data_IF_891956703366
#
_entry.id   IF_891956703366
#
_cell.length_a   1.000
_cell.length_b   1.000
_cell.length_c   1.000
_cell.angle_alpha   90.00
_cell.angle_beta   90.00
_cell.angle_gamma   90.00
#
_symmetry.space_group_name_H-M   'P 1'
#
loop_
_entity.id
_entity.type
_entity.pdbx_description
1 polymer ?
#
# COMPACT_ATOMS: atom_id res chain seq x y z
N UNK A 1 -1.40 5.36 -4.29
CA UNK A 1 -0.73 5.09 -3.55
C UNK A 1 -0.81 6.40 -2.23
N UNK A 2 -0.50 7.45 -3.21
CA UNK A 2 -0.67 9.09 -2.19
C UNK A 2 -2.06 9.07 -1.83
N UNK A 3 -3.21 8.57 -2.33
CA UNK A 3 -4.43 8.82 -2.08
C UNK A 3 -4.80 7.90 -0.58
N UNK A 4 -3.97 6.74 -0.75
CA UNK A 4 -4.34 5.84 0.82
C UNK A 4 -3.55 6.53 1.63
N UNK A 5 -1.90 6.71 1.74
CA UNK A 5 -1.27 7.59 2.51
C UNK A 5 -2.30 9.14 3.22
N UNK A 6 -2.77 9.84 2.24
CA UNK A 6 -3.50 11.17 3.18
C UNK A 6 -4.78 10.47 4.11
N UNK A 7 -5.48 9.18 3.15
CA UNK A 7 -6.60 8.51 3.97
C UNK A 7 -5.79 8.05 4.93
N UNK A 8 -4.80 7.41 5.60
CA UNK A 8 -3.79 7.34 6.72
C UNK A 8 -4.08 8.24 7.53
N UNK A 9 -3.39 9.35 7.02
CA UNK A 9 -3.46 10.51 7.79
C UNK A 9 -4.73 11.17 8.65
N UNK A 10 -5.70 10.95 7.79
CA UNK A 10 -7.07 11.27 8.04
C UNK A 10 -7.19 10.26 9.05
N UNK A 11 -6.77 8.52 9.16
CA UNK A 11 -7.25 8.18 9.90
C UNK A 11 -6.96 8.09 11.43
N UNK A 12 -5.42 8.54 11.47
CA UNK A 12 -4.69 9.23 12.33
C UNK A 12 -5.48 10.11 12.75
N UNK A 13 -5.76 11.08 12.70
CA UNK A 13 -7.13 12.43 12.84
C UNK A 13 -7.66 11.93 13.30
N UNK A 14 -8.58 11.55 13.13
CA UNK A 14 -9.80 10.75 13.05
C UNK A 14 -10.06 10.36 14.45
N UNK A 15 -8.70 8.77 15.20
CA UNK A 15 -7.91 8.10 15.79
C UNK A 15 -7.97 9.01 17.59
N UNK A 16 -7.21 10.38 17.21
CA UNK A 16 -6.89 11.54 17.85
C UNK A 16 -8.26 11.73 18.75
N UNK A 17 -9.06 12.18 17.73
CA UNK A 17 -10.33 13.20 18.01
C UNK A 17 -11.06 11.83 18.82
N UNK A 18 -11.37 11.03 18.24
CA UNK A 18 -11.99 9.62 18.83
C UNK A 18 -11.54 9.88 20.85
N UNK A 19 -10.41 9.91 20.93
CA UNK A 19 -9.30 10.07 22.25
C UNK A 19 -9.86 11.05 23.04
N UNK A 20 -9.93 12.52 22.35
CA UNK A 20 -10.42 13.17 23.28
C UNK A 20 -12.12 13.16 23.49
N UNK A 21 -12.59 12.68 22.90
CA UNK A 21 -13.94 12.60 22.98
C UNK A 21 -13.84 11.64 24.45
N UNK A 22 -13.22 10.25 24.40
CA UNK A 22 -13.39 9.39 25.12
C UNK A 22 -13.11 10.02 26.83
N UNK A 23 -12.14 10.92 26.70
CA UNK A 23 -11.61 11.69 28.06
C UNK A 23 -12.58 12.75 28.38
N UNK A 24 -13.53 13.18 27.91
CA UNK A 24 -14.33 14.39 28.17
C UNK A 24 -15.52 13.66 28.32
N UNK A 25 -15.82 12.47 27.45
CA UNK A 25 -17.59 12.24 27.70
C UNK A 25 -17.34 10.92 27.53
N UNK A 26 -17.56 10.04 28.18
CA UNK A 26 -18.14 8.25 28.62
C UNK A 26 -19.48 8.02 28.92
N UNK A 27 -19.68 7.18 27.61
CA UNK A 27 -20.72 6.38 27.79
C UNK A 27 -20.44 4.94 28.00
N UNK A 28 -21.07 4.36 28.97
CA UNK A 28 -21.07 2.78 29.24
C UNK A 28 -21.99 2.48 28.50
N UNK A 29 -21.07 1.12 27.81
CA UNK A 29 -22.25 0.33 26.94
C UNK A 29 -21.70 -0.70 26.99
N UNK A 30 -22.87 -1.55 27.64
CA UNK A 30 -22.97 -2.88 27.68
C UNK A 30 -23.01 -3.85 26.85
N UNK A 31 -22.14 -4.91 26.65
CA UNK A 31 -22.11 -5.96 25.13
C UNK A 31 -21.38 -7.02 25.70
N UNK A 32 -22.66 -8.15 26.00
CA UNK A 32 -21.80 -9.47 26.22
C UNK A 32 -21.56 -9.59 27.83
N UNK A 33 -22.67 -9.15 28.54
CA UNK A 33 -21.74 -8.84 30.28
C UNK A 33 -20.58 -8.03 29.96
N UNK A 34 -19.92 -7.49 29.45
CA UNK A 34 -18.83 -6.79 29.57
C UNK A 34 -19.00 -5.18 29.80
N UNK A 35 -18.91 -4.80 30.56
CA UNK A 35 -18.91 -2.53 30.38
C UNK A 35 -17.60 -2.13 29.38
N UNK A 36 -18.02 -1.43 28.96
CA UNK A 36 -17.07 -0.46 27.82
C UNK A 36 -17.66 1.14 27.39
N UNK A 37 -16.59 1.35 27.64
CA UNK A 37 -16.25 2.97 27.23
C UNK A 37 -16.44 3.21 25.81
N UNK A 38 -17.36 3.81 25.95
CA UNK A 38 -17.41 4.21 24.17
C UNK A 38 -17.16 5.89 23.63
N UNK A 39 -16.47 6.48 22.93
CA UNK A 39 -16.91 7.18 22.27
C UNK A 39 -18.00 7.64 21.94
N UNK A 40 -18.76 8.93 21.85
CA UNK A 40 -20.38 9.31 21.17
C UNK A 40 -19.39 9.56 19.87
N UNK A 41 -19.34 8.74 18.81
CA UNK A 41 -18.93 9.67 17.79
C UNK A 41 -19.20 8.57 16.71
N UNK A 42 -20.05 9.25 15.28
CA UNK A 42 -20.79 8.69 14.10
C UNK A 42 -19.63 7.94 13.49
N UNK A 43 -20.36 6.87 13.13
CA UNK A 43 -19.47 5.95 12.03
C UNK A 43 -19.00 6.27 10.62
N UNK A 44 -19.79 7.51 10.80
CA UNK A 44 -19.69 8.14 9.33
C UNK A 44 -18.23 8.44 8.91
N UNK A 45 -17.47 9.61 9.98
CA UNK A 45 -16.12 9.84 10.16
C UNK A 45 -15.15 8.96 9.39
N UNK A 46 -15.55 7.21 9.30
CA UNK A 46 -14.44 6.76 8.75
C UNK A 46 -14.87 6.53 7.37
N UNK A 47 -16.13 6.88 7.11
CA UNK A 47 -16.28 6.97 5.06
C UNK A 47 -15.37 7.30 4.23
N UNK A 48 -14.79 8.86 4.80
CA UNK A 48 -13.79 9.17 3.72
C UNK A 48 -12.56 8.37 3.10
N UNK A 49 -12.09 8.20 4.41
CA UNK A 49 -10.61 6.80 4.72
C UNK A 49 -11.20 5.83 3.64
N UNK A 50 -11.99 5.04 4.09
CA UNK A 50 -12.08 3.73 3.51
C UNK A 50 -12.65 4.16 1.66
N UNK A 51 -13.67 5.13 1.15
CA UNK A 51 -13.48 5.62 -0.26
C UNK A 51 -11.69 5.33 -0.33
N UNK A 52 -11.02 6.26 -0.07
CA UNK A 52 -9.76 6.99 -0.32
C UNK A 52 -8.68 5.90 -0.57
N UNK A 53 -8.60 5.11 0.57
CA UNK A 53 -7.57 3.46 0.64
C UNK A 53 -9.08 2.50 -1.10
N UNK A 54 -9.60 2.18 -0.67
CA UNK A 54 -10.48 1.36 -1.95
C UNK A 54 -9.99 1.83 -3.41
N UNK A 55 -10.69 3.53 -3.40
CA UNK A 55 -10.21 3.95 -4.92
C UNK A 55 -8.50 3.70 -4.94
N UNK A 56 -7.41 4.02 -4.36
CA UNK A 56 -5.75 3.70 -4.54
C UNK A 56 -5.85 2.25 -4.79
N UNK A 57 -6.82 1.20 -4.07
CA UNK A 57 -5.97 0.24 -4.24
C UNK A 57 -6.79 -0.78 -5.83
N UNK A 58 -7.43 -0.07 -5.95
CA UNK A 58 -8.34 -0.65 -7.42
C UNK A 58 -7.73 0.17 -8.47
N UNK A 59 -7.01 1.18 -8.64
CA UNK A 59 -5.92 1.96 -9.71
C UNK A 59 -4.98 1.28 -9.34
N UNK A 60 -4.19 1.12 -8.54
CA UNK A 60 -2.73 0.39 -8.33
C UNK A 60 -2.88 -1.21 -8.64
N UNK A 61 -4.45 -1.59 -8.32
CA UNK A 61 -4.59 -2.86 -8.91
C UNK A 61 -4.23 -3.18 -9.86
N UNK A 62 -5.47 -2.82 -11.06
CA UNK A 62 -5.63 -2.30 -12.14
C UNK A 62 -4.18 -1.81 -13.08
N UNK A 63 -3.98 -0.99 -13.04
CA UNK A 63 -2.63 -0.25 -13.64
C UNK A 63 -1.56 -1.04 -13.74
N UNK A 64 -1.11 -1.89 -12.27
CA UNK A 64 0.39 -2.25 -12.17
C UNK A 64 -0.08 -4.19 -13.05
N UNK A 65 -1.39 -4.29 -13.16
CA UNK A 65 -1.45 -5.94 -13.72
C UNK A 65 -1.60 -5.40 -15.32
N UNK A 66 -1.70 -4.71 -15.88
CA UNK A 66 -2.45 -4.13 -17.06
C UNK A 66 -0.80 -3.50 -17.73
N UNK A 67 0.25 -2.75 -16.92
CA UNK A 67 1.29 -2.96 -16.93
C UNK A 67 2.28 -4.29 -17.66
N UNK A 68 2.34 -4.93 -16.03
CA UNK A 68 3.21 -6.09 -16.57
C UNK A 68 2.58 -7.12 -17.51
N UNK A 69 1.28 -7.08 -17.74
CA UNK A 69 0.66 -8.08 -19.04
C UNK A 69 1.66 -7.44 -20.20
N UNK A 70 1.10 -6.07 -20.74
CA UNK A 70 1.84 -5.39 -21.82
C UNK A 70 3.27 -5.40 -21.93
N UNK A 71 4.33 -5.58 -20.89
CA UNK A 71 5.49 -6.17 -20.95
C UNK A 71 6.14 -7.21 -21.21
N UNK A 72 4.89 -8.41 -20.93
CA UNK A 72 5.20 -9.84 -21.21
C UNK A 72 4.83 -10.48 -22.48
N UNK A 73 5.08 -11.44 -22.52
CA UNK A 73 4.98 -12.50 -23.79
C UNK A 73 3.66 -13.44 -23.11
N UNK A 74 3.03 -13.94 -24.17
CA UNK A 74 1.92 -14.56 -24.20
C UNK A 74 1.90 -15.97 -23.17
N UNK A 75 3.18 -16.44 -23.63
CA UNK A 75 3.37 -17.74 -22.13
C UNK A 75 3.56 -17.56 -20.96
N UNK A 76 3.95 -16.14 -20.33
CA UNK A 76 4.46 -15.64 -19.40
C UNK A 76 3.25 -15.05 -18.19
N UNK A 77 2.18 -14.73 -18.58
CA UNK A 77 0.99 -14.00 -18.35
C UNK A 77 0.14 -14.60 -17.20
N UNK A 78 0.44 -16.00 -17.50
CA UNK A 78 0.00 -17.18 -16.13
C UNK A 78 1.25 -16.90 -14.86
N UNK A 79 2.14 -16.74 -14.93
CA UNK A 79 3.04 -16.70 -14.05
C UNK A 79 3.26 -15.01 -13.38
N UNK A 80 2.81 -13.97 -14.24
CA UNK A 80 2.51 -12.35 -14.09
C UNK A 80 0.94 -12.79 -12.92
N UNK A 81 -0.24 -13.74 -12.98
CA UNK A 81 -1.09 -13.94 -12.37
C UNK A 81 -0.67 -14.41 -10.54
N UNK A 82 0.19 -15.80 -10.90
CA UNK A 82 0.72 -16.30 -10.01
C UNK A 82 1.43 -15.91 -9.04
N UNK A 83 2.18 -14.78 -9.89
CA UNK A 83 3.44 -13.70 -9.16
C UNK A 83 2.37 -12.45 -7.96
N UNK A 84 1.19 -12.31 -9.16
CA UNK A 84 -0.19 -11.10 -7.55
C UNK A 84 -0.56 -11.76 -6.85
N UNK A 85 -0.58 -12.92 -7.36
CA UNK A 85 -1.41 -13.92 -6.14
C UNK A 85 -0.56 -14.24 -5.03
N UNK A 86 1.05 -14.48 -4.95
CA UNK A 86 2.37 -14.96 -4.47
C UNK A 86 2.02 -13.24 -3.47
N UNK A 87 2.09 -12.04 -4.00
CA UNK A 87 2.53 -11.28 -3.70
C UNK A 87 1.50 -10.83 -2.87
N UNK A 88 0.11 -10.93 -3.09
CA UNK A 88 -1.35 -10.66 -1.72
C UNK A 88 -1.23 -11.71 -0.78
N UNK A 89 -0.49 -12.81 -0.67
CA UNK A 89 -0.19 -13.98 0.22
C UNK A 89 1.08 -13.08 1.07
N UNK A 90 1.93 -13.26 0.68
CA UNK A 90 3.34 -12.33 1.18
C UNK A 90 2.57 -11.11 1.77
N UNK A 91 2.04 -10.23 1.40
CA UNK A 91 1.20 -9.05 2.14
C UNK A 91 0.67 -9.64 3.41
N UNK A 92 -0.17 -10.29 3.15
CA UNK A 92 -1.04 -10.94 4.27
C UNK A 92 -0.28 -11.78 5.74
N UNK A 93 0.67 -12.22 5.29
CA UNK A 93 1.80 -12.93 6.13
C UNK A 93 2.46 -11.70 6.80
N UNK A 94 3.29 -10.49 6.31
CA UNK A 94 3.29 -9.23 6.93
C UNK A 94 2.39 -8.56 7.92
N UNK A 95 1.13 -8.41 7.44
CA UNK A 95 -0.03 -7.76 8.13
C UNK A 95 -0.32 -8.61 9.74
N UNK A 96 -0.52 -10.24 9.55
CA UNK A 96 -0.46 -10.64 10.56
C UNK A 96 0.83 -10.79 11.42
N UNK A 97 2.09 -10.64 11.13
CA UNK A 97 3.44 -10.39 11.70
C UNK A 97 3.24 -9.21 12.29
N UNK A 98 3.56 -8.22 11.72
CA UNK A 98 3.16 -7.05 12.78
C UNK A 98 1.88 -7.08 14.05
N UNK A 99 0.91 -7.65 13.91
CA UNK A 99 -0.23 -7.50 14.79
C UNK A 99 0.75 -8.53 16.15
N UNK A 100 1.27 -10.33 15.49
CA UNK A 100 1.96 -10.64 16.29
C UNK A 100 2.86 -10.39 17.31
N UNK A 101 3.89 -9.31 16.40
CA UNK A 101 4.80 -8.60 16.95
C UNK A 101 4.36 -8.00 18.03
N UNK A 102 3.84 -6.48 17.98
CA UNK A 102 3.29 -6.22 18.62
C UNK A 102 2.37 -6.92 20.03
N UNK A 103 2.23 -8.30 19.63
CA UNK A 103 1.25 -8.91 20.67
C UNK A 103 2.48 -9.28 21.58
N UNK A 104 3.51 -9.52 21.27
CA UNK A 104 4.67 -9.81 22.02
C UNK A 104 4.98 -8.87 22.53
N UNK A 105 5.60 -7.69 22.41
CA UNK A 105 6.11 -6.50 22.60
C UNK A 105 5.28 -5.92 23.70
N UNK A 106 3.70 -5.92 23.87
CA UNK A 106 2.62 -5.88 24.89
C UNK A 106 2.36 -6.64 25.82
N UNK A 107 3.41 -7.63 25.75
CA UNK A 107 2.99 -8.67 26.95
C UNK A 107 1.58 -9.65 26.62
N UNK A 108 1.12 -10.03 25.85
CA UNK A 108 0.02 -10.62 25.64
C UNK A 108 -1.40 -10.25 25.60
N UNK A 109 -0.88 -8.65 26.09
CA UNK A 109 -2.18 -8.21 26.44
C UNK A 109 -3.88 -7.37 25.31
N UNK A 110 -2.79 -7.53 24.16
CA UNK A 110 -3.48 -6.82 22.91
C UNK A 110 -4.89 -7.56 23.10
N UNK A 111 -5.14 -8.45 23.35
CA UNK A 111 -6.58 -9.17 23.31
C UNK A 111 -7.60 -9.39 24.32
N UNK A 112 -6.88 -8.89 25.61
CA UNK A 112 -7.91 -8.51 26.81
C UNK A 112 -7.81 -7.37 27.11
N UNK A 113 -6.83 -6.34 26.59
CA UNK A 113 -6.73 -4.79 27.20
C UNK A 113 -7.33 -4.04 25.75
N UNK A 114 -8.22 -4.44 24.44
CA UNK A 114 -8.08 -4.09 23.49
C UNK A 114 -8.40 -2.58 23.10
N UNK A 115 -9.01 -1.80 24.19
CA UNK A 115 -9.72 -1.08 24.05
C UNK A 115 -9.68 0.51 25.00
N UNK A 116 -8.37 0.12 26.09
CA UNK A 116 -8.29 1.11 26.95
C UNK A 116 -6.62 1.58 27.27
N UNK A 117 -5.96 1.10 26.29
CA UNK A 117 -4.07 1.07 26.05
C UNK A 117 -4.87 2.57 25.29
N UNK A 118 -3.55 3.15 25.84
CA UNK A 118 -3.24 4.96 24.87
C UNK A 118 -2.37 4.90 24.10
N UNK A 119 -1.67 3.85 23.80
CA UNK A 119 -1.11 3.81 22.65
C UNK A 119 -1.09 3.17 21.18
N UNK A 120 -3.01 2.84 21.17
CA UNK A 120 -2.84 2.52 19.88
C UNK A 120 -2.95 3.24 18.44
N UNK A 121 -2.49 4.82 18.94
CA UNK A 121 -2.44 5.75 17.96
C UNK A 121 -0.82 5.19 17.45
N UNK A 122 0.48 4.37 18.11
CA UNK A 122 1.39 3.64 17.66
C UNK A 122 1.21 2.88 16.49
N UNK A 123 0.19 1.90 16.36
CA UNK A 123 -0.04 1.21 15.49
C UNK A 123 -0.59 1.86 14.43
N UNK A 124 -1.54 2.51 13.96
CA UNK A 124 -1.57 3.53 12.90
C UNK A 124 -0.16 4.12 11.95
N UNK A 125 0.72 5.02 13.03
CA UNK A 125 1.78 5.40 12.67
C UNK A 125 2.72 4.52 12.35
N UNK A 126 2.90 3.02 13.03
CA UNK A 126 3.88 2.24 12.15
C UNK A 126 3.32 2.06 10.52
N UNK A 127 2.08 1.40 10.76
CA UNK A 127 1.34 1.29 9.63
C UNK A 127 1.25 2.22 8.68
N UNK A 128 1.60 3.54 8.92
CA UNK A 128 1.84 4.92 8.18
C UNK A 128 3.19 5.03 7.77
N UNK A 129 4.17 4.78 8.43
CA UNK A 129 5.82 4.38 8.34
C UNK A 129 5.97 3.55 7.05
N UNK A 130 5.45 2.32 7.19
CA UNK A 130 5.27 1.41 6.52
C UNK A 130 4.87 1.62 5.01
N UNK A 131 3.87 1.97 4.87
CA UNK A 131 3.22 2.80 3.58
C UNK A 131 4.67 3.79 3.32
N UNK A 132 5.21 4.32 3.67
CA UNK A 132 5.98 5.70 3.38
C UNK A 132 7.40 5.25 3.00
N UNK A 133 7.96 4.20 3.74
CA UNK A 133 8.99 3.06 2.92
C UNK A 133 8.32 2.84 1.50
N UNK A 134 7.26 2.29 1.48
CA UNK A 134 7.02 1.90 -0.26
C UNK A 134 7.20 2.88 -0.88
N UNK A 135 6.23 3.87 -0.76
CA UNK A 135 6.32 4.97 -1.91
C UNK A 135 7.91 5.40 -1.71
N UNK A 136 8.61 5.62 -0.55
CA UNK A 136 10.24 5.91 -1.61
C UNK A 136 11.00 4.91 -2.09
N UNK A 137 10.60 3.49 -1.56
CA UNK A 137 11.01 2.52 -2.58
C UNK A 137 10.42 2.46 -3.86
N UNK A 138 9.17 2.80 -4.32
CA UNK A 138 8.55 3.06 -5.93
C UNK A 138 9.39 4.68 -5.92
N UNK A 139 9.28 5.34 -5.57
CA UNK A 139 10.14 6.78 -6.37
C UNK A 139 11.51 5.77 -6.60
N UNK A 140 12.30 5.99 -5.61
CA UNK A 140 13.55 5.58 -5.92
C UNK A 140 13.82 4.12 -7.60
N UNK A 141 12.97 3.16 -7.52
CA UNK A 141 12.67 1.99 -8.30
C UNK A 141 12.21 2.96 -9.82
N UNK A 142 11.44 4.03 -9.69
CA UNK A 142 10.74 4.85 -11.01
C UNK A 142 11.91 5.36 -11.46
N UNK A 143 12.67 6.04 -10.14
CA UNK A 143 14.28 6.96 -10.93
C UNK A 143 15.35 6.45 -11.90
N UNK A 144 15.54 4.90 -11.54
CA UNK A 144 16.18 4.11 -11.86
C UNK A 144 15.61 3.51 -13.38
N UNK A 145 14.91 3.21 -13.19
CA UNK A 145 13.87 2.46 -14.89
C UNK A 145 13.84 3.60 -15.67
N UNK A 146 13.43 5.33 -15.28
CA UNK A 146 13.65 5.97 -16.51
C UNK A 146 14.65 6.17 -16.82
N UNK A 147 15.83 6.10 -15.84
CA UNK A 147 17.48 6.21 -16.56
C UNK A 147 17.78 4.41 -17.21
N UNK A 148 17.46 3.55 -16.89
CA UNK A 148 17.63 2.53 -17.62
C UNK A 148 16.74 2.21 -19.44
N UNK A 149 15.77 3.32 -19.10
CA UNK A 149 15.36 3.30 -20.62
C UNK A 149 16.35 4.22 -21.48
N UNK A 150 17.42 5.15 -21.10
CA UNK A 150 17.53 5.93 -22.16
C UNK A 150 19.56 5.84 -22.11
N UNK A 151 20.11 4.46 -22.39
CA UNK A 151 20.91 3.86 -23.49
C UNK A 151 20.57 3.72 -24.86
N UNK A 152 20.62 4.18 -25.72
CA UNK A 152 21.15 3.75 -27.31
C UNK A 152 20.54 3.09 -28.25
N UNK A 153 19.43 4.46 -28.62
CA UNK A 153 18.37 4.65 -29.63
C UNK A 153 19.25 5.01 -30.62
N UNK A 154 20.45 6.08 -30.71
CA UNK A 154 21.58 6.49 -31.55
C UNK A 154 22.39 5.71 -32.48
N UNK A 155 22.84 4.53 -31.70
CA UNK A 155 23.68 3.87 -32.58
C UNK A 155 23.18 2.71 -33.36
N UNK A 156 21.34 2.02 -32.91
CA UNK A 156 21.20 0.81 -34.24
C UNK A 156 20.28 1.49 -35.15
N UNK A 157 20.06 3.17 -35.28
CA UNK A 157 19.48 3.71 -36.50
C UNK A 157 20.63 3.79 -37.72
N UNK A 158 21.85 3.83 -37.20
CA UNK A 158 23.25 4.26 -38.37
C UNK A 158 23.64 2.81 -38.79
N UNK A 159 23.51 2.02 -37.99
CA UNK A 159 23.49 0.25 -38.40
C UNK A 159 22.61 0.21 -39.63
N UNK A 160 21.12 0.58 -39.69
CA UNK A 160 20.43 0.50 -40.47
C UNK A 160 20.56 0.81 -42.01
N UNK A 161 21.29 2.34 -41.76
CA UNK A 161 21.25 3.20 -42.95
C UNK A 161 22.26 2.85 -43.66
N UNK A 162 23.34 2.05 -43.25
CA UNK A 162 24.83 1.60 -43.77
C UNK A 162 24.70 0.37 -44.50
N UNK A 163 24.19 -0.50 -43.82
CA UNK A 163 23.75 -1.59 -44.63
C UNK A 163 22.67 -1.62 -45.45
N UNK A 164 21.60 -0.03 -45.77
CA UNK A 164 20.97 0.18 -47.10
C UNK A 164 21.65 0.41 -48.22
N UNK A 165 22.65 1.52 -48.03
CA UNK A 165 23.30 1.99 -48.77
C UNK A 165 24.57 1.47 -49.42
N UNK A 166 24.84 -0.07 -49.05
CA UNK A 166 26.23 -0.50 -49.58
C UNK A 166 26.10 -1.58 -50.66
N UNK A 167 24.38 -1.48 -51.08
CA UNK A 167 24.37 -2.45 -52.08
C UNK A 167 24.34 -1.69 -53.34
N UNK A 168 25.56 -2.02 -54.49
CA UNK A 168 25.91 -1.33 -55.66
C UNK A 168 24.83 -1.72 -56.40
N UNK A 169 24.31 -0.88 -57.50
CA UNK A 169 23.14 -1.46 -58.62
C UNK A 169 24.27 -1.75 -59.74
N UNK A 170 24.82 -3.51 -59.63
CA UNK A 170 25.08 -3.73 -60.58
C UNK A 170 23.44 -4.40 -61.99
N UNK A 171 23.86 -3.15 -62.91
CA UNK A 171 24.18 -3.53 -64.74
C UNK A 171 24.56 -2.96 -65.11
#
# INVERSE_FOLDING_TARGET
MVSAALSMCMAGTVEIFRQNICKTQNFTQIIADKEYIAANMSVFFQFPQYVGIGLSEVFTSVASLEFAYLAAPQSAQSLIMSLRFCSAGLSSFFGSGIVGLLSIVNGNQIFENYRNDERYYIYFFILAGFQLVFILIFIGCNRKYKILKLPNHHHLSSRHFLTSNSNPITD
#
